data_IF_870921822191
#
_entry.id   IF_870921822191
#
_cell.length_a   1.000
_cell.length_b   1.000
_cell.length_c   1.000
_cell.angle_alpha   90.00
_cell.angle_beta   90.00
_cell.angle_gamma   90.00
#
_symmetry.space_group_name_H-M   'P 1'
#
loop_
_entity.id
_entity.type
_entity.pdbx_description
1 polymer ?
#
# COMPACT_ATOMS: atom_id res chain seq x y z
N UNK A 1 -0.49 32.81 11.63
CA UNK A 1 0.87 31.57 11.67
C UNK A 1 -0.30 30.35 11.74
N UNK A 2 -0.10 29.42 11.20
CA UNK A 2 -1.11 27.87 10.53
C UNK A 2 -0.30 27.26 12.41
N UNK A 3 -1.57 26.58 12.71
CA UNK A 3 -2.05 25.72 13.81
C UNK A 3 -1.38 24.30 13.44
N UNK A 4 -0.33 23.94 13.07
CA UNK A 4 -0.23 22.58 12.57
C UNK A 4 0.19 21.41 14.04
N UNK A 5 -0.15 20.36 13.61
CA UNK A 5 -0.56 19.13 14.47
C UNK A 5 0.64 18.30 14.47
N UNK A 6 1.38 17.77 15.25
CA UNK A 6 2.59 16.66 15.63
C UNK A 6 1.63 15.41 15.17
N UNK A 7 1.86 14.75 14.03
CA UNK A 7 0.79 13.24 13.60
C UNK A 7 1.14 12.45 14.88
N UNK A 8 2.09 12.73 15.61
CA UNK A 8 2.24 11.56 16.99
C UNK A 8 1.64 11.84 17.93
N UNK A 9 1.80 13.24 18.74
CA UNK A 9 0.73 13.40 19.80
C UNK A 9 0.16 14.80 19.61
N UNK A 10 -0.27 14.92 18.66
CA UNK A 10 -1.27 16.27 18.32
C UNK A 10 -1.22 17.77 19.14
N UNK A 11 0.03 17.87 19.45
CA UNK A 11 0.73 18.82 20.22
C UNK A 11 0.93 19.57 18.99
N UNK A 12 1.11 21.06 18.72
CA UNK A 12 2.06 22.09 18.33
C UNK A 12 2.94 21.86 17.78
N UNK A 13 3.20 21.79 16.64
CA UNK A 13 4.91 21.78 15.49
C UNK A 13 5.08 22.88 15.48
N UNK A 14 6.58 23.39 15.65
CA UNK A 14 7.40 24.57 14.54
C UNK A 14 7.47 24.13 13.52
N UNK A 15 7.32 25.28 12.71
CA UNK A 15 7.69 25.39 10.66
C UNK A 15 9.12 25.48 10.35
N UNK A 16 10.11 25.12 10.17
CA UNK A 16 11.36 25.44 9.64
C UNK A 16 11.41 25.13 7.93
N UNK A 17 11.17 26.17 7.25
CA UNK A 17 11.64 25.59 5.78
C UNK A 17 10.81 25.34 5.61
N UNK A 18 10.72 23.90 4.92
CA UNK A 18 10.46 22.67 4.55
C UNK A 18 9.73 21.47 5.67
N UNK A 19 10.55 21.68 7.05
CA UNK A 19 10.29 20.73 8.15
C UNK A 19 9.40 21.30 8.86
N UNK A 20 9.22 20.35 9.96
CA UNK A 20 8.33 20.45 11.01
C UNK A 20 8.88 19.76 12.50
N UNK A 21 8.91 20.38 13.23
CA UNK A 21 9.52 19.81 14.65
C UNK A 21 8.44 20.20 15.79
N UNK A 22 8.57 18.64 16.78
CA UNK A 22 7.36 18.98 17.74
C UNK A 22 7.96 18.95 19.07
N UNK A 23 8.02 20.34 19.55
CA UNK A 23 9.06 20.80 20.86
C UNK A 23 8.07 19.86 22.26
N UNK A 24 7.46 19.04 22.08
CA UNK A 24 6.83 18.20 23.25
C UNK A 24 7.00 16.95 23.47
N UNK A 25 6.87 15.75 21.87
CA UNK A 25 7.46 14.37 21.90
C UNK A 25 9.24 14.57 21.23
N UNK A 26 9.89 15.82 20.48
CA UNK A 26 10.68 15.55 20.27
C UNK A 26 10.91 14.81 18.54
N UNK A 27 9.26 14.46 18.09
CA UNK A 27 9.36 13.98 16.70
C UNK A 27 9.43 15.30 15.54
N UNK A 28 10.24 14.89 14.32
CA UNK A 28 10.39 15.58 13.37
C UNK A 28 10.24 15.05 11.96
N UNK A 29 9.62 15.94 10.89
CA UNK A 29 9.79 15.36 9.85
C UNK A 29 9.41 16.05 8.57
N UNK A 30 9.31 16.08 7.48
CA UNK A 30 8.98 16.92 6.54
C UNK A 30 7.53 17.41 6.37
N UNK A 31 7.17 18.25 5.74
CA UNK A 31 5.57 18.81 5.95
C UNK A 31 4.91 17.83 4.66
N UNK A 32 5.49 17.12 3.77
CA UNK A 32 5.33 15.98 3.11
C UNK A 32 4.99 14.78 4.02
N UNK A 33 5.29 14.77 5.01
CA UNK A 33 4.63 13.60 5.99
C UNK A 33 3.52 13.92 6.80
N UNK A 34 2.80 15.30 6.71
CA UNK A 34 1.84 15.77 7.40
C UNK A 34 0.48 15.12 6.47
N UNK A 35 -0.27 14.77 7.42
CA UNK A 35 -1.89 14.40 7.05
C UNK A 35 -2.68 15.63 6.31
N UNK A 36 -3.04 15.22 4.95
CA UNK A 36 -3.63 16.45 4.07
C UNK A 36 -4.44 17.15 4.57
N UNK A 37 -4.97 17.38 5.64
CA UNK A 37 -5.78 18.34 6.27
C UNK A 37 -4.92 19.52 7.06
N UNK A 38 -3.73 18.76 7.68
CA UNK A 38 -2.76 19.67 8.03
C UNK A 38 -1.45 20.54 7.32
N UNK A 39 -1.68 19.77 6.10
CA UNK A 39 -1.23 20.39 4.34
C UNK A 39 -1.80 21.60 4.30
N UNK A 40 -3.32 21.40 4.31
CA UNK A 40 -4.07 22.24 3.47
C UNK A 40 -3.92 23.82 4.15
N UNK A 41 -3.99 23.69 5.93
CA UNK A 41 -3.74 24.68 6.77
C UNK A 41 -2.58 25.49 6.33
N UNK A 42 -0.99 24.89 5.87
CA UNK A 42 -0.05 25.38 5.42
C UNK A 42 -0.23 26.67 4.22
N UNK A 43 -1.02 25.46 3.26
CA UNK A 43 -1.37 26.44 1.91
C UNK A 43 -2.27 27.42 2.10
N UNK A 44 -3.47 27.62 3.13
CA UNK A 44 -4.38 28.58 3.65
C UNK A 44 -3.99 29.61 4.40
N UNK A 45 -2.44 29.56 4.64
CA UNK A 45 -1.57 30.71 5.72
C UNK A 45 -0.90 30.97 5.02
N UNK A 46 -0.39 30.65 3.42
CA UNK A 46 0.61 31.18 2.65
C UNK A 46 0.65 32.18 2.18
N UNK A 47 -1.21 32.32 1.52
CA UNK A 47 -2.25 33.24 0.38
C UNK A 47 -2.01 34.42 0.94
N UNK A 48 -1.55 35.40 -0.54
CA UNK A 48 -2.22 36.68 -0.21
C UNK A 48 -3.77 36.51 -1.25
N UNK A 49 -4.61 37.33 -0.48
CA UNK A 49 -6.04 37.55 -1.14
C UNK A 49 -6.29 38.22 -2.26
N UNK A 50 -6.02 37.33 -3.55
CA UNK A 50 -6.19 38.43 -4.74
C UNK A 50 -7.84 38.19 -4.83
N UNK A 51 -8.61 39.40 -4.93
CA UNK A 51 -10.54 39.23 -5.22
C UNK A 51 -9.88 39.36 -7.02
N UNK A 52 -10.46 37.84 -7.58
CA UNK A 52 -10.68 37.69 -9.02
C UNK A 52 -12.21 37.37 -9.08
N UNK A 53 -12.94 38.73 -9.88
CA UNK A 53 -14.33 38.64 -10.22
C UNK A 53 -14.30 37.23 -11.19
N UNK A 54 -14.57 36.34 -10.99
CA UNK A 54 -14.90 35.37 -12.23
C UNK A 54 -16.44 35.66 -12.57
N UNK A 55 -16.99 35.59 -14.14
CA UNK A 55 -17.52 35.76 -14.79
C UNK A 55 -17.90 34.69 -15.33
N UNK A 56 -18.97 33.83 -14.90
CA UNK A 56 -19.39 32.91 -15.15
C UNK A 56 -19.96 32.38 -16.62
N UNK A 57 -18.97 31.78 -17.24
CA UNK A 57 -19.84 31.15 -18.63
C UNK A 57 -19.82 29.88 -18.03
N UNK A 58 -21.25 29.19 -18.18
CA UNK A 58 -21.26 28.09 -17.84
C UNK A 58 -20.69 26.98 -19.26
N UNK A 59 -19.42 26.70 -18.93
CA UNK A 59 -18.86 25.53 -19.37
C UNK A 59 -18.39 24.43 -18.35
N UNK A 60 -19.93 23.97 -17.96
CA UNK A 60 -19.88 22.71 -16.77
C UNK A 60 -19.67 22.15 -17.56
N UNK A 61 -18.75 21.49 -17.91
CA UNK A 61 -18.07 20.26 -18.34
C UNK A 61 -17.21 19.90 -16.92
N UNK A 62 -18.12 19.47 -15.71
CA UNK A 62 -17.74 18.60 -14.64
C UNK A 62 -16.84 17.83 -15.60
N UNK A 63 -15.53 17.57 -15.23
CA UNK A 63 -14.32 16.64 -15.13
C UNK A 63 -14.92 15.48 -15.00
N UNK A 64 -16.00 14.38 -15.28
CA UNK A 64 -16.95 13.78 -15.24
C UNK A 64 -15.09 12.29 -14.76
N UNK A 65 -14.98 12.66 -13.22
CA UNK A 65 -13.89 11.49 -13.06
C UNK A 65 -13.89 10.50 -13.95
N UNK A 66 -13.09 10.18 -14.90
CA UNK A 66 -13.09 9.67 -15.66
C UNK A 66 -13.94 8.05 -15.08
N UNK A 67 -14.20 7.52 -15.71
CA UNK A 67 -14.30 5.83 -15.14
C UNK A 67 -13.50 4.91 -16.14
N UNK A 68 -12.88 4.55 -15.61
CA UNK A 68 -11.62 3.57 -16.35
C UNK A 68 -12.28 1.95 -16.25
N UNK A 69 -12.33 1.47 -17.41
CA UNK A 69 -12.76 -0.07 -17.66
C UNK A 69 -11.75 -0.63 -16.87
N UNK A 70 -11.76 -2.13 -16.05
CA UNK A 70 -11.06 -3.08 -15.69
C UNK A 70 -9.67 -3.57 -16.71
N UNK A 71 -9.55 -3.27 -17.84
CA UNK A 71 -8.88 -3.44 -19.09
C UNK A 71 -7.67 -2.31 -19.22
N UNK A 72 -8.15 -1.22 -19.07
CA UNK A 72 -7.53 0.36 -19.19
C UNK A 72 -6.96 -0.06 -17.55
N UNK A 73 -7.41 -0.12 -16.48
CA UNK A 73 -6.78 -0.07 -15.36
C UNK A 73 -5.52 -1.49 -14.70
N UNK A 74 -5.82 -2.69 -15.48
CA UNK A 74 -4.84 -3.40 -15.60
C UNK A 74 -3.79 -3.43 -16.44
N UNK A 75 -3.86 -2.16 -17.72
CA UNK A 75 -3.01 -2.04 -18.43
C UNK A 75 -2.13 -0.73 -17.45
N UNK A 76 -2.91 0.19 -17.25
CA UNK A 76 -1.76 1.23 -16.23
C UNK A 76 -0.96 0.28 -15.27
N UNK A 77 -1.08 -0.37 -14.28
CA UNK A 77 -0.79 -1.61 -13.67
C UNK A 77 0.33 -2.33 -13.77
N UNK A 78 -0.10 -2.73 -15.60
CA UNK A 78 1.27 -3.62 -16.27
C UNK A 78 1.94 -3.34 -16.76
N UNK A 79 1.81 -1.61 -16.95
CA UNK A 79 2.90 -0.60 -17.74
C UNK A 79 3.73 0.28 -16.31
N UNK A 80 2.88 -0.09 -15.35
CA UNK A 80 3.19 0.75 -13.96
C UNK A 80 3.51 2.40 -14.44
N UNK A 81 2.61 2.67 -14.75
CA UNK A 81 1.82 3.97 -15.17
C UNK A 81 0.92 4.91 -14.52
N UNK A 82 0.54 4.94 -13.74
CA UNK A 82 0.13 5.89 -12.86
C UNK A 82 -0.59 7.59 -13.21
N UNK A 83 -0.14 7.91 -14.31
CA UNK A 83 -0.32 9.24 -14.73
C UNK A 83 -1.42 9.93 -14.92
N UNK A 84 -2.62 8.73 -15.45
CA UNK A 84 -4.03 9.21 -15.58
C UNK A 84 -5.03 8.74 -14.20
N UNK A 85 -4.49 7.61 -13.57
CA UNK A 85 -4.86 7.26 -12.24
C UNK A 85 -4.18 6.58 -11.38
N UNK A 86 -4.00 7.82 -10.12
CA UNK A 86 -2.99 7.09 -9.01
C UNK A 86 -3.72 5.95 -8.03
N UNK A 87 -5.04 6.09 -8.48
CA UNK A 87 -5.39 4.81 -7.68
C UNK A 87 -5.80 3.77 -8.43
N UNK A 88 -4.86 3.87 -9.43
CA UNK A 88 -5.31 2.42 -10.19
C UNK A 88 -4.98 0.92 -9.76
N UNK A 89 -4.45 0.91 -8.91
CA UNK A 89 -4.27 -0.48 -7.83
C UNK A 89 -5.84 -0.50 -7.73
N UNK A 90 -6.13 0.28 -6.56
CA UNK A 90 -7.59 0.37 -5.97
C UNK A 90 -8.49 0.20 -6.77
N UNK A 91 -8.78 1.18 -7.96
CA UNK A 91 -9.94 0.85 -8.78
C UNK A 91 -10.02 -0.72 -9.71
N UNK A 92 -8.62 -1.35 -10.05
CA UNK A 92 -8.27 -2.51 -10.84
C UNK A 92 -9.21 -3.44 -9.62
N UNK A 93 -9.16 -3.45 -8.40
CA UNK A 93 -9.56 -4.38 -7.05
C UNK A 93 -11.10 -3.93 -7.16
N UNK A 94 -11.13 -3.03 -7.52
CA UNK A 94 -12.74 -2.61 -7.45
C UNK A 94 -13.39 -3.13 -8.54
N UNK A 95 -12.70 -2.88 -9.72
CA UNK A 95 -13.10 -3.57 -11.04
C UNK A 95 -13.65 -4.85 -11.39
N UNK A 96 -12.32 -5.56 -10.98
CA UNK A 96 -12.01 -7.16 -10.49
C UNK A 96 -12.99 -7.68 -9.66
N UNK A 97 -13.23 -7.23 -8.56
CA UNK A 97 -14.36 -7.95 -7.19
C UNK A 97 -15.54 -7.24 -6.93
N UNK A 98 -16.75 -7.16 -7.92
CA UNK A 98 -17.75 -5.98 -7.60
C UNK A 98 -18.23 -6.68 -6.18
N UNK A 99 -17.80 -8.07 -6.50
CA UNK A 99 -19.19 -8.75 -5.01
C UNK A 99 -18.65 -8.59 -3.39
N UNK A 100 -17.35 -8.50 -3.84
CA UNK A 100 -16.28 -8.03 -2.60
C UNK A 100 -16.77 -7.01 -1.98
N UNK A 101 -16.48 -5.99 -2.77
CA UNK A 101 -16.55 -4.23 -2.37
C UNK A 101 -18.12 -4.03 -2.37
N UNK A 102 -18.99 -4.67 -2.48
CA UNK A 102 -20.30 -4.65 -2.49
C UNK A 102 -20.78 -4.23 -0.98
N UNK A 103 -19.89 -4.35 0.22
CA UNK A 103 -20.51 -4.04 1.36
C UNK A 103 -20.53 -2.60 2.16
N UNK A 104 -19.57 -1.66 0.88
CA UNK A 104 -19.15 -0.26 1.42
C UNK A 104 -19.85 0.81 -0.01
N UNK A 105 -20.04 1.56 0.51
CA UNK A 105 -20.77 2.89 -0.38
C UNK A 105 -20.18 3.32 -1.39
N UNK A 106 -20.58 4.04 -2.47
CA UNK A 106 -19.64 4.73 -3.46
C UNK A 106 -18.50 5.55 -2.78
N UNK A 107 -19.02 6.03 -1.55
CA UNK A 107 -18.42 7.51 -0.88
C UNK A 107 -17.31 6.82 0.02
N UNK A 108 -17.93 5.63 1.22
CA UNK A 108 -16.67 4.92 1.24
C UNK A 108 -15.67 4.30 0.43
N UNK A 109 -15.93 3.76 -0.37
CA UNK A 109 -14.89 3.26 -1.14
C UNK A 109 -13.85 4.49 -2.04
N UNK A 110 -14.00 5.50 -2.13
CA UNK A 110 -13.42 6.68 -2.65
C UNK A 110 -12.69 7.23 -1.05
N UNK A 111 -12.86 7.24 0.00
CA UNK A 111 -11.81 7.81 0.88
C UNK A 111 -10.77 6.62 1.38
N UNK A 112 -10.74 5.24 0.62
CA UNK A 112 -10.29 3.66 0.84
C UNK A 112 -9.22 3.83 -0.54
N UNK A 113 -8.17 3.94 0.24
CA UNK A 113 -7.10 3.09 -0.43
C UNK A 113 -6.87 2.00 -0.55
N UNK A 114 -5.78 1.53 -1.67
CA UNK A 114 -5.66 0.00 -2.27
C UNK A 114 -5.88 -0.97 -0.75
N UNK A 115 -4.89 -0.54 0.01
CA UNK A 115 -4.31 -1.00 1.08
C UNK A 115 -5.55 -1.05 2.54
N UNK A 116 -6.26 0.00 2.72
CA UNK A 116 -7.39 -0.43 3.65
C UNK A 116 -8.16 -1.27 2.97
N UNK A 117 -8.54 -1.18 1.39
CA UNK A 117 -9.34 -2.01 0.50
C UNK A 117 -9.14 -3.67 1.08
N UNK A 118 -7.58 -3.91 0.68
CA UNK A 118 -7.11 -5.20 0.86
C UNK A 118 -7.06 -5.77 2.31
N UNK A 119 -6.99 -4.97 3.33
CA UNK A 119 -7.23 -5.07 4.81
C UNK A 119 -8.42 -5.01 5.40
N UNK A 120 -9.50 -5.11 4.72
CA UNK A 120 -10.80 -4.28 5.55
C UNK A 120 -11.42 -5.50 5.11
N UNK A 121 -11.21 -5.75 3.11
CA UNK A 121 -11.70 -7.07 2.64
C UNK A 121 -11.25 -8.58 3.42
N UNK A 122 -9.82 -8.42 3.89
CA UNK A 122 -9.45 -9.71 4.71
C UNK A 122 -10.09 -10.13 5.28
N UNK A 123 -10.51 -8.65 6.66
CA UNK A 123 -11.18 -9.08 7.48
C UNK A 123 -12.65 -9.82 8.05
N UNK A 124 -13.08 -9.63 6.18
CA UNK A 124 -14.30 -10.35 5.71
C UNK A 124 -14.29 -11.67 5.53
N UNK A 125 -13.50 -11.62 4.23
CA UNK A 125 -13.09 -12.60 3.29
C UNK A 125 -11.68 -12.77 2.83
N UNK A 126 -10.62 -13.29 3.62
CA UNK A 126 -9.25 -13.53 3.29
C UNK A 126 -8.75 -14.46 2.62
N UNK A 127 -9.99 -15.38 1.85
CA UNK A 127 -9.74 -15.77 0.80
C UNK A 127 -10.01 -15.12 -0.38
N UNK A 128 -10.56 -13.60 -0.62
CA UNK A 128 -11.00 -12.96 -1.82
C UNK A 128 -9.75 -12.05 -1.84
N UNK A 129 -9.45 -11.70 -0.34
CA UNK A 129 -8.16 -10.25 -0.05
C UNK A 129 -7.20 -11.56 -0.56
N UNK A 130 -6.66 -12.63 -1.12
CA UNK A 130 -5.50 -13.08 -1.25
C UNK A 130 -5.72 -13.48 -2.68
N UNK A 131 -6.90 -13.15 -3.22
CA UNK A 131 -6.90 -13.11 -4.84
C UNK A 131 -6.60 -11.91 -5.45
N UNK A 132 -7.34 -11.05 -4.79
CA UNK A 132 -6.92 -9.28 -4.85
C UNK A 132 -5.52 -9.23 -4.86
N UNK A 133 -4.20 -10.04 -4.01
CA UNK A 133 -3.06 -9.34 -3.84
C UNK A 133 -2.37 -10.34 -5.22
N UNK A 134 -3.32 -11.72 -5.41
CA UNK A 134 -2.22 -12.07 -6.61
C UNK A 134 -2.45 -11.39 -7.28
N UNK A 135 -3.89 -11.11 -8.05
CA UNK A 135 -4.20 -10.09 -9.14
C UNK A 135 -3.32 -8.81 -9.38
N UNK A 136 -2.56 -8.18 -8.29
CA UNK A 136 -1.90 -7.09 -8.95
C UNK A 136 -0.57 -8.18 -8.60
N UNK A 137 -0.27 -8.82 -8.17
CA UNK A 137 1.10 -9.11 -8.15
C UNK A 137 1.34 -9.89 -9.55
N UNK A 138 0.24 -10.49 -10.16
CA UNK A 138 0.27 -11.22 -11.84
C UNK A 138 0.23 -9.99 -12.36
N UNK A 139 -0.54 -8.78 -12.25
CA UNK A 139 -0.42 -8.02 -12.87
C UNK A 139 0.74 -6.87 -13.13
N UNK A 140 1.40 -6.18 -12.34
CA UNK A 140 2.54 -5.96 -12.16
C UNK A 140 4.05 -6.71 -12.55
N UNK A 141 3.87 -7.94 -12.26
CA UNK A 141 5.17 -8.88 -12.52
C UNK A 141 5.91 -8.33 -13.08
N UNK A 142 6.46 -7.95 -13.67
CA UNK A 142 7.34 -7.55 -14.89
C UNK A 142 8.20 -6.14 -13.78
N UNK A 143 7.44 -5.93 -13.16
CA UNK A 143 7.90 -4.68 -12.23
C UNK A 143 8.23 -4.95 -10.87
N UNK A 144 8.11 -6.37 -10.27
CA UNK A 144 8.38 -6.75 -9.01
C UNK A 144 9.98 -6.88 -8.86
N UNK A 145 10.96 -6.66 -9.94
CA UNK A 145 12.38 -6.29 -10.06
C UNK A 145 12.43 -5.05 -10.03
N UNK A 146 11.84 -4.13 -10.17
CA UNK A 146 12.59 -2.48 -10.04
C UNK A 146 12.23 -2.41 -8.61
N UNK A 147 13.22 -1.75 -8.01
CA UNK A 147 13.01 -1.53 -6.49
C UNK A 147 11.92 -0.51 -5.72
N UNK A 148 11.61 0.26 -7.18
CA UNK A 148 10.69 1.34 -6.28
C UNK A 148 9.28 0.63 -6.72
N UNK A 149 9.03 0.43 -7.47
CA UNK A 149 8.23 -0.84 -7.96
C UNK A 149 7.68 -1.96 -6.68
N UNK A 150 8.76 -2.52 -6.38
CA UNK A 150 8.70 -3.75 -5.75
C UNK A 150 7.99 -3.13 -4.39
N UNK A 151 8.79 -2.14 -3.70
CA UNK A 151 8.77 -1.36 -2.62
C UNK A 151 7.36 -0.90 -2.48
N UNK A 152 7.18 -0.11 -3.29
CA UNK A 152 5.50 0.60 -3.56
C UNK A 152 4.65 -0.78 -3.45
N UNK A 153 4.84 -1.81 -4.28
CA UNK A 153 3.91 -2.94 -4.13
C UNK A 153 4.02 -4.28 -2.68
N UNK A 154 5.07 -4.42 -2.21
CA UNK A 154 5.12 -5.32 -1.43
C UNK A 154 5.18 -4.47 0.04
N UNK A 155 6.06 -3.27 0.04
CA UNK A 155 5.91 -2.34 1.55
C UNK A 155 5.49 -1.35 1.87
N UNK A 156 4.38 -1.28 0.97
CA UNK A 156 3.34 -0.41 0.78
C UNK A 156 1.89 -0.89 1.15
N UNK A 157 1.31 -1.46 -0.21
CA UNK A 157 -0.51 -1.62 -0.33
C UNK A 157 -0.25 -3.04 -0.27
N UNK A 158 0.93 -4.18 0.27
CA UNK A 158 0.60 -4.96 0.37
C UNK A 158 0.84 -5.14 1.94
N UNK A 159 1.39 -4.43 2.43
CA UNK A 159 2.44 -4.16 3.69
C UNK A 159 1.37 -4.80 4.58
N UNK A 160 0.15 -3.86 4.87
CA UNK A 160 -0.78 -4.77 6.83
C UNK A 160 -1.22 -5.66 6.26
N UNK A 161 -1.40 -6.22 4.75
CA UNK A 161 -2.48 -7.10 4.31
C UNK A 161 -1.32 -8.88 4.77
N UNK A 162 0.10 -8.73 4.30
CA UNK A 162 0.75 -9.72 4.50
C UNK A 162 1.01 -9.78 6.07
N UNK A 163 1.28 -8.90 7.16
CA UNK A 163 0.94 -8.68 8.41
C UNK A 163 0.29 -9.65 9.18
N UNK A 164 -1.02 -9.33 8.58
CA UNK A 164 -2.37 -9.84 9.05
C UNK A 164 -2.56 -11.27 9.47
N UNK A 165 -3.07 -11.11 10.80
CA UNK A 165 -3.38 -12.59 11.45
C UNK A 165 -4.40 -13.55 10.91
N UNK A 166 -5.25 -12.67 10.20
CA UNK A 166 -6.31 -13.22 9.27
C UNK A 166 -6.11 -14.26 8.24
N UNK A 167 -4.95 -13.34 7.42
CA UNK A 167 -4.75 -13.95 6.31
C UNK A 167 -3.67 -15.38 6.79
N UNK A 168 -2.83 -15.20 7.54
CA UNK A 168 -1.77 -15.70 7.33
C UNK A 168 -2.09 -17.00 7.19
N UNK A 169 -3.25 -17.98 8.08
CA UNK A 169 -3.11 -19.54 7.50
C UNK A 169 -3.35 -19.62 5.96
N UNK A 170 -4.12 -19.34 5.17
CA UNK A 170 -4.70 -19.07 4.18
C UNK A 170 -3.74 -18.67 3.14
N UNK A 171 -2.52 -17.75 3.44
CA UNK A 171 -1.64 -17.47 2.76
C UNK A 171 -0.67 -18.30 2.68
N UNK A 172 -0.17 -19.28 3.67
CA UNK A 172 0.49 -20.13 3.75
C UNK A 172 -0.09 -21.25 2.87
N UNK A 173 -1.23 -22.18 3.20
CA UNK A 173 -1.64 -23.19 2.59
C UNK A 173 -1.76 -22.50 0.72
N UNK A 174 -2.11 -21.23 0.35
CA UNK A 174 -1.42 -20.97 -0.89
C UNK A 174 0.04 -21.17 -1.58
N UNK A 175 1.22 -20.85 -0.87
CA UNK A 175 2.42 -20.93 -1.13
C UNK A 175 2.98 -21.97 -0.63
N UNK A 176 2.31 -22.98 -0.36
CA UNK A 176 2.81 -24.67 -0.69
C UNK A 176 2.48 -25.00 -2.04
N UNK A 177 1.93 -24.53 -2.73
CA UNK A 177 1.23 -24.81 -3.80
C UNK A 177 1.04 -24.07 -5.47
N UNK A 178 1.56 -22.43 -4.55
CA UNK A 178 1.64 -21.75 -5.87
C UNK A 178 3.08 -21.22 -6.05
N UNK A 179 3.92 -21.80 -6.53
CA UNK A 179 5.40 -21.46 -7.03
C UNK A 179 5.49 -19.79 -7.51
N UNK A 180 4.40 -19.41 -8.03
CA UNK A 180 4.52 -18.17 -8.70
C UNK A 180 4.14 -16.80 -7.44
N UNK A 181 3.74 -17.09 -6.88
CA UNK A 181 3.17 -16.36 -5.95
C UNK A 181 4.18 -16.05 -4.96
N UNK A 182 5.04 -17.47 -4.73
CA UNK A 182 6.06 -17.89 -3.53
C UNK A 182 7.20 -16.30 -4.17
N UNK A 183 7.52 -17.17 -5.60
CA UNK A 183 8.46 -16.22 -6.30
C UNK A 183 8.33 -14.77 -6.04
N UNK A 184 7.07 -14.61 -6.51
CA UNK A 184 6.72 -12.89 -6.88
C UNK A 184 6.63 -11.90 -4.90
N UNK A 185 6.59 -12.81 -4.25
CA UNK A 185 6.89 -12.54 -3.02
C UNK A 185 8.21 -11.96 -2.30
N UNK A 186 9.27 -13.26 -2.63
CA UNK A 186 10.65 -13.75 -2.11
C UNK A 186 11.70 -13.63 -3.04
N UNK A 187 11.07 -13.38 -4.40
CA UNK A 187 12.48 -12.79 -5.25
C UNK A 187 12.47 -11.85 -6.16
N UNK A 188 11.23 -10.74 -5.46
CA UNK A 188 11.14 -9.14 -5.61
C UNK A 188 12.79 -8.40 -5.15
N UNK A 189 12.90 -7.32 -5.79
CA UNK A 189 13.62 -6.57 -5.32
C UNK A 189 13.34 -5.80 -4.04
N UNK A 190 12.48 -6.41 -3.57
CA UNK A 190 11.95 -6.01 -2.35
C UNK A 190 11.85 -7.31 -1.31
N UNK A 191 12.61 -7.22 -0.39
CA UNK A 191 12.58 -8.12 1.07
C UNK A 191 12.51 -7.50 2.33
N UNK A 192 11.66 -7.40 3.21
CA UNK A 192 11.62 -6.81 4.25
C UNK A 192 10.22 -7.53 5.28
N UNK A 193 9.72 -7.27 6.16
CA UNK A 193 8.86 -7.14 6.97
C UNK A 193 7.83 -8.29 6.59
N UNK A 194 7.01 -7.83 5.47
CA UNK A 194 6.30 -8.75 5.04
C UNK A 194 6.76 -10.37 4.78
N UNK A 195 8.12 -10.41 4.49
CA UNK A 195 8.68 -11.45 3.92
C UNK A 195 9.19 -12.33 5.60
N UNK A 196 9.68 -11.29 6.45
CA UNK A 196 9.55 -12.13 7.77
C UNK A 196 8.31 -12.20 8.84
N UNK A 197 7.14 -12.25 8.64
CA UNK A 197 6.11 -12.04 9.48
C UNK A 197 5.52 -14.02 8.70
N UNK A 198 5.96 -13.82 7.42
CA UNK A 198 5.50 -15.45 6.76
C UNK A 198 6.24 -16.23 6.88
N UNK A 199 7.76 -16.01 7.11
CA UNK A 199 8.68 -16.90 7.59
C UNK A 199 8.27 -17.34 9.37
N UNK A 200 8.52 -16.05 10.01
CA UNK A 200 7.95 -16.54 11.58
C UNK A 200 6.70 -17.13 11.49
N UNK A 201 5.54 -16.84 10.26
CA UNK A 201 4.66 -17.50 10.49
C UNK A 201 4.66 -19.11 10.26
N UNK A 202 5.39 -19.73 9.29
CA UNK A 202 5.32 -20.73 9.29
C UNK A 202 6.32 -21.62 10.37
N UNK A 203 7.43 -21.05 10.93
CA UNK A 203 7.46 -21.57 12.19
C UNK A 203 6.48 -21.50 13.17
N UNK A 204 5.87 -20.66 13.63
CA UNK A 204 5.23 -20.52 14.45
C UNK A 204 3.35 -21.68 14.44
N UNK A 205 3.19 -22.11 12.93
CA UNK A 205 2.23 -23.28 12.38
C UNK A 205 3.56 -24.33 12.05
N UNK A 206 4.60 -24.64 12.68
CA UNK A 206 5.12 -25.97 12.47
C UNK A 206 5.89 -26.32 10.46
N UNK A 207 5.16 -25.44 9.89
CA UNK A 207 5.38 -25.74 8.38
C UNK A 207 7.19 -25.22 7.84
N UNK A 208 7.45 -26.62 8.47
CA UNK A 208 9.02 -26.71 8.03
C UNK A 208 9.08 -26.71 6.44
N UNK A 209 8.38 -27.57 6.34
CA UNK A 209 9.23 -27.42 4.21
C UNK A 209 8.56 -26.47 3.82
N UNK A 210 7.86 -25.60 4.14
CA UNK A 210 7.38 -24.08 3.51
C UNK A 210 8.44 -23.18 3.58
N UNK A 211 8.81 -23.27 5.11
CA UNK A 211 9.80 -22.34 5.49
C UNK A 211 10.90 -22.18 5.17
N UNK A 212 11.67 -24.02 4.47
CA UNK A 212 12.63 -23.80 3.62
C UNK A 212 12.48 -23.36 2.25
N UNK A 213 11.13 -23.74 1.85
CA UNK A 213 11.15 -23.30 0.20
C UNK A 213 11.55 -22.26 0.23
N UNK A 214 10.96 -21.44 1.32
CA UNK A 214 10.44 -19.66 0.70
C UNK A 214 12.38 -18.96 1.10
N UNK A 215 12.99 -19.35 2.70
CA UNK A 215 14.24 -19.45 2.36
C UNK A 215 15.34 -19.82 1.06
N UNK A 216 15.17 -20.89 0.79
CA UNK A 216 15.91 -21.37 -0.24
C UNK A 216 15.69 -20.18 -1.83
N UNK A 217 14.12 -20.03 -1.71
CA UNK A 217 13.90 -18.49 -2.72
C UNK A 217 14.86 -17.47 -2.58
N UNK A 218 14.86 -16.58 -1.28
CA UNK A 218 15.48 -15.74 -0.80
C UNK A 218 16.96 -15.85 -1.45
N UNK A 219 17.72 -17.05 -0.71
CA UNK A 219 18.98 -17.07 -0.98
C UNK A 219 19.12 -17.42 -2.56
N UNK A 220 18.50 -17.29 -3.45
CA UNK A 220 18.00 -17.28 -4.90
C UNK A 220 18.28 -15.90 -5.02
N UNK A 221 17.82 -15.10 -4.36
CA UNK A 221 17.14 -13.60 -4.42
C UNK A 221 17.91 -12.69 -5.38
N UNK A 222 18.30 -12.33 -6.71
CA UNK A 222 19.56 -12.01 -6.97
C UNK A 222 19.78 -10.05 -6.63
N UNK A 223 18.57 -9.58 -5.57
CA UNK A 223 18.67 -7.81 -5.08
C UNK A 223 19.16 -8.23 -3.87
N UNK A 224 19.90 -7.38 -3.63
CA UNK A 224 20.69 -7.04 -2.45
C UNK A 224 19.40 -6.92 -0.84
N UNK A 225 19.63 -7.58 0.20
CA UNK A 225 18.63 -7.34 0.77
C UNK A 225 19.19 -7.87 2.49
N UNK A 226 18.94 -7.16 3.74
CA UNK A 226 19.45 -7.29 4.73
C UNK A 226 19.17 -8.97 4.92
N UNK A 227 20.02 -9.48 6.09
CA UNK A 227 19.67 -11.15 6.62
C UNK A 227 18.51 -11.22 7.37
N UNK A 228 17.40 -11.88 6.99
CA UNK A 228 16.22 -11.94 7.44
C UNK A 228 17.09 -12.38 9.14
N UNK A 229 16.77 -11.49 10.34
CA UNK A 229 16.61 -11.96 11.96
C UNK A 229 15.31 -12.97 11.97
N UNK A 230 15.51 -14.29 11.79
CA UNK A 230 14.67 -15.16 12.46
C UNK A 230 15.09 -15.91 14.29
N UNK A 231 14.47 -14.94 15.27
CA UNK A 231 15.05 -16.00 16.13
C UNK A 231 15.05 -17.57 15.89
N UNK A 232 15.97 -17.82 15.89
CA UNK A 232 16.39 -19.60 16.39
C UNK A 232 15.58 -20.03 16.66
N UNK A 233 14.56 -20.90 16.62
CA UNK A 233 13.99 -22.02 17.57
C UNK A 233 15.25 -22.91 18.39
N UNK A 234 15.37 -22.06 19.82
CA UNK A 234 16.07 -23.23 20.57
C UNK A 234 15.19 -24.90 20.61
N UNK A 235 16.10 -25.66 20.94
CA UNK A 235 15.37 -27.36 20.62
C UNK A 235 14.54 -27.93 21.38
#
# INVERSE_FOLDING_TARGET
MANIRCPYCGSPVMIQGSRWECGWCGDFGSISSLHPSEKAKLIQAASPTIQVTVTVTDTSAEEALRSFSRTELEDMVRRWDFSENEWACRDLLIAAFPEAVRHWSTEELSEMDAMDLLVETCEHDPETAIQMMKLLLDTAESHLQDPEAAYFLLGNELYDLCLSGYIRPRLLDHLKTDDRLARQLFQSAYVGSPQEDILLSCSQMGERDLRQKLLDLLACNPFPHDEIELETDEE
#
